data_IF_649658668592
#
_entry.id   IF_649658668592
#
_cell.length_a   1.000
_cell.length_b   1.000
_cell.length_c   1.000
_cell.angle_alpha   90.00
_cell.angle_beta   90.00
_cell.angle_gamma   90.00
#
_symmetry.space_group_name_H-M   'P 1'
#
loop_
_entity.id
_entity.type
_entity.pdbx_description
1 polymer ?
#
# COMPACT_ATOMS: atom_id res chain seq x y z
N UNK A 1 -3.51 50.29 2.18
CA UNK A 1 -2.52 49.61 3.80
C UNK A 1 -3.74 48.88 4.24
N UNK A 2 -4.75 49.14 4.45
CA UNK A 2 -5.79 47.70 5.62
C UNK A 2 -6.69 47.53 4.36
N UNK A 3 -7.07 47.62 2.96
CA UNK A 3 -8.09 47.37 2.06
C UNK A 3 -6.60 46.23 1.31
N UNK A 4 -5.40 46.70 1.28
CA UNK A 4 -4.30 45.80 0.35
C UNK A 4 -4.20 44.24 1.42
N UNK A 5 -4.22 44.55 2.60
CA UNK A 5 -3.93 43.12 3.55
C UNK A 5 -5.15 42.46 3.46
N UNK A 6 -6.10 43.22 3.46
CA UNK A 6 -7.84 42.39 3.71
C UNK A 6 -7.44 41.71 2.27
N UNK A 7 -7.41 42.14 0.80
CA UNK A 7 -7.33 41.15 -0.32
C UNK A 7 -5.87 40.01 -0.13
N UNK A 8 -4.88 40.56 0.83
CA UNK A 8 -3.82 39.20 0.51
C UNK A 8 -4.38 38.31 1.83
N UNK A 9 -4.77 38.19 2.89
CA UNK A 9 -5.91 37.96 3.72
C UNK A 9 -6.57 36.82 3.21
N UNK A 10 -7.80 37.58 2.21
CA UNK A 10 -8.53 36.84 1.68
C UNK A 10 -8.04 35.77 0.34
N UNK A 11 -7.07 36.19 -0.28
CA UNK A 11 -6.17 35.47 -1.28
C UNK A 11 -5.42 34.16 -0.78
N UNK A 12 -4.99 34.52 0.49
CA UNK A 12 -4.21 33.13 1.53
C UNK A 12 -5.36 32.34 1.55
N UNK A 13 -6.50 32.89 2.18
CA UNK A 13 -7.71 31.90 2.41
C UNK A 13 -8.22 31.07 1.15
N UNK A 14 -8.31 31.55 -0.01
CA UNK A 14 -8.67 30.89 -1.28
C UNK A 14 -7.69 29.84 -1.08
N UNK A 15 -6.28 30.15 -1.27
CA UNK A 15 -5.28 29.11 -1.57
C UNK A 15 -5.16 27.84 -0.79
N UNK A 16 -6.08 28.18 0.62
CA UNK A 16 -6.30 26.88 1.51
C UNK A 16 -7.69 26.19 1.08
N UNK A 17 -8.66 26.83 0.81
CA UNK A 17 -9.74 26.08 0.51
C UNK A 17 -9.35 25.70 -1.00
N UNK A 18 -8.76 26.12 -2.24
CA UNK A 18 -8.22 25.46 -3.04
C UNK A 18 -7.74 24.46 -2.77
N UNK A 19 -6.40 24.37 -2.23
CA UNK A 19 -5.87 23.20 -1.63
C UNK A 19 -6.89 21.96 -0.60
N UNK A 20 -7.88 22.16 -0.38
CA UNK A 20 -8.83 21.33 0.42
C UNK A 20 -9.74 20.65 -0.25
N UNK A 21 -10.19 21.99 -1.45
CA UNK A 21 -10.79 21.24 -2.32
C UNK A 21 -10.01 20.06 -3.38
N UNK A 22 -8.87 19.99 -3.77
CA UNK A 22 -7.82 19.41 -4.74
C UNK A 22 -8.09 17.84 -4.12
N UNK A 23 -7.96 17.72 -2.65
CA UNK A 23 -7.57 17.15 -1.53
C UNK A 23 -9.25 16.31 -1.60
N UNK A 24 -10.22 16.55 -1.85
CA UNK A 24 -11.43 16.28 -1.29
C UNK A 24 -11.75 15.47 -2.46
N UNK A 25 -11.53 16.04 -3.91
CA UNK A 25 -11.73 15.11 -5.42
C UNK A 25 -11.59 13.36 -5.09
N UNK A 26 -10.19 13.50 -4.16
CA UNK A 26 -9.91 12.11 -4.47
C UNK A 26 -10.63 10.83 -3.43
N UNK A 27 -11.10 12.16 -1.95
CA UNK A 27 -12.50 11.12 -1.24
C UNK A 27 -13.92 11.20 -1.60
N UNK A 28 -14.15 12.01 -2.84
CA UNK A 28 -15.65 12.05 -3.58
C UNK A 28 -15.35 12.61 -4.83
N UNK A 29 -15.32 11.25 -5.63
CA UNK A 29 -14.81 11.44 -6.89
C UNK A 29 -16.33 12.33 -7.79
N UNK A 30 -16.37 13.54 -7.60
CA UNK A 30 -16.88 14.48 -8.24
C UNK A 30 -16.97 14.56 -9.67
N UNK A 31 -16.24 13.48 -10.22
CA UNK A 31 -16.10 13.91 -11.84
C UNK A 31 -15.30 15.11 -12.02
N UNK A 32 -14.68 15.87 -11.33
CA UNK A 32 -14.14 17.15 -11.59
C UNK A 32 -14.64 18.26 -11.20
N UNK A 33 -16.04 18.20 -10.37
CA UNK A 33 -16.31 19.26 -10.14
C UNK A 33 -15.62 20.20 -9.15
N UNK A 34 -15.13 19.31 -7.54
CA UNK A 34 -14.32 20.00 -6.65
C UNK A 34 -12.99 20.76 -7.32
N UNK A 35 -12.38 20.35 -8.49
CA UNK A 35 -11.02 20.35 -9.17
C UNK A 35 -11.34 21.39 -9.95
N UNK A 36 -12.54 21.93 -10.59
CA UNK A 36 -12.76 23.38 -11.30
C UNK A 36 -13.23 24.40 -10.23
N UNK A 37 -13.76 23.87 -9.09
CA UNK A 37 -14.35 25.03 -8.18
C UNK A 37 -12.71 25.58 -7.66
N UNK A 38 -11.64 24.57 -7.16
CA UNK A 38 -10.35 24.76 -6.57
C UNK A 38 -9.71 25.52 -7.99
N UNK A 39 -10.06 25.39 -9.01
CA UNK A 39 -9.13 26.31 -10.14
C UNK A 39 -9.72 27.86 -10.23
N UNK A 40 -11.05 27.69 -9.82
CA UNK A 40 -11.51 28.93 -9.43
C UNK A 40 -11.01 29.47 -8.52
N UNK A 41 -10.96 29.18 -7.67
CA UNK A 41 -10.35 29.52 -6.05
C UNK A 41 -9.04 29.96 -6.31
N UNK A 42 -8.45 29.15 -7.01
CA UNK A 42 -7.00 29.55 -7.62
C UNK A 42 -6.55 30.94 -8.17
N UNK A 43 -7.37 30.45 -9.51
CA UNK A 43 -7.68 31.75 -10.47
C UNK A 43 -7.77 33.41 -9.69
N UNK A 44 -8.90 33.37 -8.94
CA UNK A 44 -9.26 34.66 -8.30
C UNK A 44 -8.19 35.36 -7.15
N UNK A 45 -7.49 33.90 -6.64
CA UNK A 45 -6.43 34.56 -5.62
C UNK A 45 -5.36 35.56 -6.27
N UNK A 46 -4.94 34.37 -7.04
CA UNK A 46 -3.56 34.81 -7.77
C UNK A 46 -4.37 36.30 -8.11
N UNK A 47 -5.81 36.87 -9.26
CA UNK A 47 -5.97 38.10 -9.44
C UNK A 47 -6.09 39.03 -8.31
N UNK A 48 -6.27 38.45 -6.86
CA UNK A 48 -6.07 39.78 -5.90
C UNK A 48 -4.66 39.95 -5.63
N UNK A 49 -3.79 39.09 -5.84
CA UNK A 49 -2.60 39.52 -5.77
C UNK A 49 -1.97 40.47 -6.83
N UNK A 50 -2.22 40.42 -7.75
CA UNK A 50 -2.24 41.33 -8.87
C UNK A 50 -2.83 42.51 -8.78
N UNK A 51 -4.05 42.88 -8.23
CA UNK A 51 -4.67 43.81 -7.46
C UNK A 51 -3.80 44.77 -6.50
N UNK A 52 -3.17 44.34 -5.70
CA UNK A 52 -2.25 45.36 -5.35
C UNK A 52 -0.88 45.62 -5.78
N UNK A 53 -0.23 44.70 -6.40
CA UNK A 53 0.73 44.62 -7.52
C UNK A 53 1.19 43.78 -8.12
N UNK A 54 2.08 44.10 -8.93
CA UNK A 54 2.56 43.21 -10.28
C UNK A 54 3.71 42.27 -9.43
N UNK A 55 4.46 43.21 -8.35
CA UNK A 55 5.54 42.04 -7.60
C UNK A 55 4.80 41.63 -6.67
N UNK A 56 3.85 41.82 -6.03
CA UNK A 56 3.18 41.13 -5.12
C UNK A 56 1.89 39.99 -5.80
N UNK A 57 1.75 39.86 -7.06
CA UNK A 57 1.30 39.20 -8.02
C UNK A 57 2.02 37.90 -8.24
N UNK A 58 2.85 38.47 -8.45
CA UNK A 58 4.47 36.67 -8.94
C UNK A 58 4.79 36.34 -7.55
N UNK A 59 4.71 37.26 -6.08
CA UNK A 59 4.71 36.34 -4.76
C UNK A 59 3.27 35.47 -4.68
N UNK A 60 2.60 35.90 -5.02
CA UNK A 60 1.33 34.97 -4.72
C UNK A 60 1.78 33.83 -5.75
N UNK A 61 2.16 34.32 -6.67
CA UNK A 61 1.98 32.57 -7.78
C UNK A 61 3.17 31.84 -7.13
N UNK A 62 4.33 32.45 -7.21
CA UNK A 62 5.55 31.64 -6.29
C UNK A 62 5.18 30.84 -4.99
N UNK A 63 4.30 31.75 -4.26
CA UNK A 63 3.42 31.03 -2.48
C UNK A 63 2.68 30.01 -2.56
N UNK A 64 2.07 30.01 -4.07
CA UNK A 64 0.96 28.79 -4.55
C UNK A 64 1.36 27.68 -4.74
N UNK A 65 2.80 27.85 -6.01
CA UNK A 65 3.60 26.83 -6.34
C UNK A 65 4.36 25.93 -5.11
N UNK A 66 4.20 26.64 -4.21
CA UNK A 66 4.87 26.09 -2.83
C UNK A 66 4.12 25.62 -2.01
N UNK A 67 2.90 26.22 -1.53
CA UNK A 67 1.79 25.67 -0.88
C UNK A 67 1.02 24.83 -1.14
N UNK A 68 0.47 24.43 -2.50
CA UNK A 68 -0.28 23.35 -3.11
C UNK A 68 0.55 22.17 -3.13
N UNK A 69 1.75 21.58 -3.73
CA UNK A 69 2.59 20.88 -3.62
C UNK A 69 2.38 20.50 -1.98
N UNK A 70 3.14 21.19 -1.04
CA UNK A 70 3.31 20.91 0.07
C UNK A 70 2.07 20.01 0.69
N UNK A 71 1.04 21.02 0.10
CA UNK A 71 -0.63 20.30 1.06
C UNK A 71 -0.60 18.90 0.63
N UNK A 72 -0.27 18.71 -0.65
CA UNK A 72 -0.51 17.40 -1.76
C UNK A 72 0.75 16.05 -0.54
N UNK A 73 1.64 16.79 -0.54
CA UNK A 73 3.10 15.97 0.24
C UNK A 73 2.41 15.49 1.94
N UNK A 74 1.54 16.97 2.64
CA UNK A 74 1.38 16.74 4.17
C UNK A 74 0.20 15.70 3.87
N UNK A 75 -0.76 15.56 2.74
CA UNK A 75 -2.26 15.24 2.78
C UNK A 75 -1.90 14.12 2.41
N UNK A 76 -0.89 13.22 1.66
CA UNK A 76 -0.30 11.80 1.36
C UNK A 76 0.34 10.89 2.45
N UNK A 77 0.81 11.86 3.51
CA UNK A 77 1.60 11.42 4.46
C UNK A 77 0.71 11.07 6.12
N UNK A 78 -0.26 11.89 5.42
CA UNK A 78 -1.11 11.98 6.77
C UNK A 78 -2.38 10.96 6.44
N UNK A 79 -2.57 10.73 5.44
CA UNK A 79 -3.87 9.75 4.79
C UNK A 79 -3.96 8.24 5.47
N UNK A 80 -2.32 8.05 5.09
CA UNK A 80 -2.40 6.32 5.90
C UNK A 80 -2.79 6.13 7.12
N UNK A 81 -2.44 7.64 7.65
CA UNK A 81 -2.91 7.58 9.44
C UNK A 81 -4.21 7.86 10.60
N UNK A 82 -5.20 8.73 8.87
CA UNK A 82 -6.60 9.04 9.13
C UNK A 82 -7.70 7.38 9.08
N UNK A 83 -8.57 7.48 9.99
CA UNK A 83 -9.80 6.65 10.06
C UNK A 83 -10.25 6.26 8.03
N UNK A 84 -10.45 6.98 7.30
CA UNK A 84 -10.56 6.93 6.21
C UNK A 84 -9.63 6.55 5.00
N UNK A 85 -8.59 6.77 5.54
CA UNK A 85 -7.08 6.48 4.96
C UNK A 85 -7.13 4.95 5.22
N UNK A 86 -6.95 4.45 6.40
CA UNK A 86 -6.64 3.07 7.09
C UNK A 86 -8.32 2.31 6.32
N UNK A 87 -9.22 2.74 5.98
CA UNK A 87 -10.54 2.13 5.97
C UNK A 87 -9.88 1.86 3.89
N UNK A 88 -9.49 2.81 3.19
CA UNK A 88 -9.35 2.78 2.01
C UNK A 88 -7.79 1.65 1.86
N UNK A 89 -7.42 2.14 2.38
CA UNK A 89 -5.46 0.80 2.62
C UNK A 89 -6.20 0.03 3.55
N UNK A 90 -6.26 -1.21 2.19
CA UNK A 90 -6.43 -2.72 2.72
C UNK A 90 -4.94 -2.40 3.92
N UNK A 91 -5.39 -2.67 4.94
CA UNK A 91 -4.97 -3.62 6.09
C UNK A 91 -3.69 -4.67 5.31
N UNK A 92 -2.26 -4.41 5.65
CA UNK A 92 -1.91 -5.89 5.08
C UNK A 92 -2.31 -6.69 6.67
N UNK A 93 -3.19 -7.11 6.29
CA UNK A 93 -3.58 -8.26 7.29
C UNK A 93 -2.35 -8.98 7.78
N UNK A 94 -1.56 -8.87 8.62
CA UNK A 94 -0.41 -9.34 9.26
C UNK A 94 -1.13 -11.21 9.37
N UNK A 95 -0.87 -11.78 8.04
CA UNK A 95 -1.19 -13.12 7.82
C UNK A 95 -1.53 -14.01 9.19
N UNK A 96 -2.24 -14.27 10.06
CA UNK A 96 -2.34 -15.12 11.07
C UNK A 96 -1.82 -16.43 10.14
N UNK A 97 -0.56 -17.00 10.97
CA UNK A 97 -0.38 -18.18 10.46
C UNK A 97 -1.02 -19.21 10.32
N UNK A 98 -1.18 -19.30 8.97
CA UNK A 98 -1.81 -20.37 8.75
C UNK A 98 -2.22 -19.86 7.27
N UNK A 99 -2.40 -18.88 6.65
CA UNK A 99 -2.70 -18.22 5.20
C UNK A 99 -1.83 -18.47 4.32
N UNK A 100 -1.69 -20.00 3.81
CA UNK A 100 -1.27 -20.55 2.84
C UNK A 100 0.58 -20.39 2.28
N UNK A 101 0.74 -19.49 2.76
CA UNK A 101 2.27 -18.94 2.28
C UNK A 101 3.17 -18.78 3.33
N UNK A 102 3.84 -19.45 4.09
CA UNK A 102 5.23 -19.35 5.26
C UNK A 102 6.18 -18.20 4.47
N UNK A 103 6.39 -17.44 5.70
CA UNK A 103 7.59 -15.98 5.08
C UNK A 103 9.09 -17.32 5.07
N UNK A 104 9.68 -16.55 3.77
CA UNK A 104 10.79 -17.14 3.84
C UNK A 104 11.53 -17.68 4.64
N UNK A 105 12.02 -16.61 6.05
CA UNK A 105 12.77 -16.81 6.44
C UNK A 105 12.04 -17.65 8.20
N UNK A 106 11.12 -18.36 7.86
CA UNK A 106 10.26 -19.39 8.78
C UNK A 106 10.47 -20.49 8.13
N UNK A 107 10.91 -21.04 7.39
CA UNK A 107 10.99 -22.43 6.22
C UNK A 107 12.20 -23.13 6.41
N UNK A 108 13.58 -22.24 6.86
CA UNK A 108 14.87 -23.00 6.50
C UNK A 108 14.40 -23.60 7.81
N UNK A 109 14.44 -23.62 8.72
CA UNK A 109 14.25 -24.87 10.02
C UNK A 109 13.73 -26.06 10.39
N UNK A 110 12.71 -26.45 8.64
CA UNK A 110 12.26 -27.46 8.29
C UNK A 110 13.16 -28.72 7.31
N UNK A 111 14.60 -27.83 7.57
CA UNK A 111 15.28 -28.58 6.26
C UNK A 111 15.77 -29.53 7.18
N UNK A 112 15.58 -31.23 6.92
CA UNK A 112 15.74 -32.55 7.43
C UNK A 112 15.15 -33.17 8.07
N UNK A 113 13.26 -32.16 8.49
CA UNK A 113 12.27 -32.81 9.05
C UNK A 113 11.41 -33.70 8.38
N UNK A 114 10.87 -34.35 8.99
CA UNK A 114 10.29 -35.89 8.06
C UNK A 114 9.13 -35.54 8.78
N UNK A 115 8.07 -35.28 7.67
CA UNK A 115 6.52 -35.27 7.38
C UNK A 115 5.56 -35.93 6.89
N UNK A 116 4.01 -36.11 6.66
CA UNK A 116 3.69 -36.13 5.63
C UNK A 116 2.80 -35.85 4.73
N UNK A 117 2.63 -36.01 3.22
CA UNK A 117 2.09 -35.86 2.42
C UNK A 117 0.39 -35.82 2.37
N UNK A 118 -0.53 -34.61 2.61
CA UNK A 118 -1.96 -34.46 3.07
C UNK A 118 -2.75 -34.54 1.97
N UNK A 119 -2.06 -34.63 1.03
CA UNK A 119 -2.77 -34.59 -0.71
C UNK A 119 -1.36 -34.91 -1.72
N UNK A 120 -2.36 -35.78 -2.72
CA UNK A 120 -1.62 -36.24 -4.03
C UNK A 120 -0.11 -35.37 -4.24
N UNK A 121 1.04 -35.51 -4.44
CA UNK A 121 1.67 -34.69 -4.78
C UNK A 121 1.96 -34.71 -6.45
N UNK A 122 1.88 -33.77 -7.45
CA UNK A 122 1.87 -33.73 -8.58
C UNK A 122 2.64 -32.87 -9.48
N UNK A 123 3.44 -32.14 -9.20
CA UNK A 123 4.93 -32.80 -8.18
C UNK A 123 4.44 -31.69 -6.74
N UNK A 124 3.63 -31.02 -7.21
CA UNK A 124 3.21 -29.96 -6.13
C UNK A 124 2.11 -30.40 -5.52
N UNK A 125 1.95 -30.01 -4.28
CA UNK A 125 0.52 -30.35 -3.15
C UNK A 125 1.18 -29.76 -2.02
N UNK A 126 0.34 -30.33 -0.77
CA UNK A 126 0.62 -30.01 0.66
C UNK A 126 0.52 -31.03 1.73
N UNK A 127 1.41 -30.55 2.02
CA UNK A 127 2.71 -31.32 3.27
C UNK A 127 2.66 -30.75 4.67
N UNK A 128 2.00 -32.14 5.73
CA UNK A 128 1.96 -31.76 6.79
C UNK A 128 3.46 -32.60 7.29
N UNK A 129 4.21 -31.11 8.14
CA UNK A 129 5.40 -31.28 8.71
C UNK A 129 5.52 -30.30 10.35
N UNK A 130 5.81 -30.86 11.44
CA UNK A 130 5.59 -30.61 12.70
C UNK A 130 4.37 -29.83 13.14
N UNK A 131 3.21 -30.58 12.34
CA UNK A 131 1.77 -30.28 13.06
C UNK A 131 1.22 -28.97 12.43
N UNK A 132 2.50 -28.20 10.86
CA UNK A 132 1.85 -27.50 10.26
C UNK A 132 1.58 -27.80 8.61
N UNK A 133 0.58 -27.26 8.38
CA UNK A 133 0.38 -27.44 6.64
C UNK A 133 1.13 -26.48 5.19
N UNK A 134 1.61 -27.18 5.14
CA UNK A 134 2.87 -26.11 3.91
C UNK A 134 2.83 -26.80 2.39
N UNK A 135 3.16 -26.03 1.55
CA UNK A 135 3.01 -25.98 -0.02
C UNK A 135 4.33 -26.97 -0.18
N UNK A 136 4.20 -28.06 -0.70
CA UNK A 136 5.71 -28.86 -1.13
C UNK A 136 5.35 -29.53 -2.47
N UNK A 137 6.59 -29.23 -2.82
CA UNK A 137 7.10 -30.06 -3.87
C UNK A 137 7.89 -31.59 -4.21
N UNK A 138 7.09 -32.63 -4.60
CA UNK A 138 8.15 -33.43 -4.78
C UNK A 138 9.34 -33.57 -5.52
N UNK A 139 10.53 -34.01 -5.17
CA UNK A 139 11.61 -34.01 -5.90
C UNK A 139 11.49 -34.89 -7.21
N UNK A 140 11.16 -35.97 -6.79
CA UNK A 140 10.96 -37.05 -8.28
C UNK A 140 9.37 -37.46 -8.03
N UNK A 141 8.97 -37.29 -9.25
CA UNK A 141 7.35 -38.33 -9.60
C UNK A 141 6.43 -37.74 -8.76
N UNK A 142 5.34 -38.83 -8.74
CA UNK A 142 4.12 -38.57 -8.13
C UNK A 142 4.22 -39.07 -6.54
N UNK A 143 3.94 -38.64 -5.52
CA UNK A 143 4.14 -39.25 -4.37
C UNK A 143 2.21 -39.34 -3.85
N UNK A 144 1.89 -40.16 -3.59
CA UNK A 144 0.58 -40.54 -3.16
C UNK A 144 0.62 -39.91 -1.10
N UNK A 145 -1.02 -39.45 -1.39
CA UNK A 145 -1.42 -38.81 -0.34
C UNK A 145 -1.07 -39.72 1.00
N UNK A 146 -0.68 -39.23 2.10
CA UNK A 146 -0.36 -40.48 3.44
C UNK A 146 1.70 -40.90 3.01
N UNK A 147 2.28 -40.66 2.02
CA UNK A 147 3.47 -41.36 1.86
C UNK A 147 4.44 -39.99 3.25
N UNK A 148 5.14 -40.84 3.69
CA UNK A 148 6.30 -39.99 4.95
C UNK A 148 7.57 -39.69 3.89
N UNK A 149 7.52 -38.42 3.97
CA UNK A 149 8.30 -37.71 3.17
C UNK A 149 9.61 -36.73 4.06
N UNK A 150 10.36 -36.43 3.15
CA UNK A 150 11.45 -35.64 4.28
C UNK A 150 11.75 -34.33 3.15
N UNK A 151 12.33 -32.75 4.40
CA UNK A 151 13.00 -32.03 3.47
C UNK A 151 14.03 -31.83 3.00
N UNK A 152 14.37 -31.74 1.97
CA UNK A 152 15.40 -31.96 1.18
C UNK A 152 16.13 -29.94 0.80
N UNK A 153 14.94 -29.69 0.31
CA UNK A 153 15.23 -28.24 0.00
C UNK A 153 14.19 -27.00 0.83
N UNK A 154 14.90 -25.76 0.89
CA UNK A 154 13.85 -24.86 1.22
C UNK A 154 13.88 -23.89 0.31
N UNK A 155 13.29 -22.97 -1.05
CA UNK A 155 13.24 -22.13 -1.77
C UNK A 155 12.19 -21.23 -1.88
N UNK A 156 12.71 -20.40 -0.81
CA UNK A 156 11.63 -19.37 -0.32
C UNK A 156 10.66 -19.56 0.02
N UNK A 157 9.29 -20.01 -0.20
CA UNK A 157 7.98 -20.54 0.24
C UNK A 157 7.36 -21.70 -0.03
N UNK A 158 8.49 -22.48 -0.79
CA UNK A 158 8.03 -24.10 -1.62
C UNK A 158 9.08 -24.56 -0.49
N UNK A 159 8.73 -25.81 -0.09
CA UNK A 159 9.80 -27.10 0.29
C UNK A 159 9.88 -27.99 -0.69
N UNK A 160 11.26 -28.65 -0.82
CA UNK A 160 11.45 -30.08 -1.87
C UNK A 160 11.14 -31.08 -0.66
N UNK A 161 10.79 -31.92 -1.30
CA UNK A 161 10.61 -33.11 -0.65
C UNK A 161 10.57 -34.34 -1.50
N UNK A 162 11.56 -35.33 -0.35
CA UNK A 162 12.10 -36.74 -0.83
C UNK A 162 10.75 -37.76 -0.56
N UNK A 163 10.23 -39.25 -1.01
CA UNK A 163 9.71 -40.21 -0.27
C UNK A 163 11.17 -41.01 0.83
N UNK A 164 10.44 -40.93 1.90
CA UNK A 164 11.49 -42.00 3.70
C UNK A 164 10.68 -43.15 2.96
N UNK A 165 11.97 -43.96 2.09
CA UNK A 165 11.91 -45.40 2.27
C UNK A 165 12.04 -45.75 3.32
N UNK A 166 11.02 -46.51 3.63
CA UNK A 166 10.92 -47.58 4.79
C UNK A 166 11.28 -48.71 4.36
N UNK A 167 12.70 -48.83 4.96
CA UNK A 167 13.19 -50.21 4.82
C UNK A 167 12.30 -51.15 5.95
N UNK A 168 11.95 -51.79 5.52
CA UNK A 168 11.24 -53.58 5.97
C UNK A 168 12.44 -54.03 6.22
#
# INVERSE_FOLDING_TARGET
>A
MLMDIALIVFALFLYIVCAVLTVMEIFIPSFGLLTLLAIGAFVWGVSLFFQVSTAVGWFGVFTAMAVIPTFWVIAYKLFPKTSIGRAMVLKNVSRSAGDAIADKDQLEWLLGKSGKAVGPLRPVGICEIEGRRIVCSAEVGFVPKGTEIEVIRVEGNTITVRTKETDI
#
